data_IF_772084077139
#
_entry.id   IF_772084077139
#
_cell.length_a   1.000
_cell.length_b   1.000
_cell.length_c   1.000
_cell.angle_alpha   90.00
_cell.angle_beta   90.00
_cell.angle_gamma   90.00
#
_symmetry.space_group_name_H-M   'P 1'
#
loop_
_entity.id
_entity.type
_entity.pdbx_description
1 polymer ?
#
# COMPACT_ATOMS: atom_id res chain seq x y z
N UNK A 1 51.08 24.66 -24.17
CA UNK A 1 50.03 22.96 -24.08
C UNK A 1 50.36 22.25 -22.85
N UNK A 2 49.57 22.57 -22.60
CA UNK A 2 49.47 21.35 -20.88
C UNK A 2 47.86 20.93 -20.96
N UNK A 3 47.86 19.28 -21.70
CA UNK A 3 46.47 18.52 -21.81
C UNK A 3 46.35 17.95 -19.88
N UNK A 4 45.55 18.57 -19.84
CA UNK A 4 44.66 18.48 -18.29
C UNK A 4 43.94 17.14 -18.57
N UNK A 5 44.25 16.03 -18.32
CA UNK A 5 43.49 14.45 -19.01
C UNK A 5 42.03 15.13 -17.90
N UNK A 6 40.78 14.42 -18.40
CA UNK A 6 40.06 14.52 -17.54
C UNK A 6 39.72 13.43 -16.31
N UNK A 7 39.09 13.79 -15.29
CA UNK A 7 38.59 13.15 -14.72
C UNK A 7 37.11 13.31 -14.00
N UNK A 8 36.45 12.36 -15.27
CA UNK A 8 35.00 12.18 -15.09
C UNK A 8 35.10 11.07 -14.16
N UNK A 9 34.71 11.47 -12.91
CA UNK A 9 34.52 10.16 -11.67
C UNK A 9 33.03 9.75 -12.19
N UNK A 10 33.05 9.30 -12.80
CA UNK A 10 31.70 7.93 -12.83
C UNK A 10 31.85 7.63 -11.47
N UNK A 11 30.67 8.57 -10.64
CA UNK A 11 29.87 7.97 -9.60
C UNK A 11 28.61 7.54 -9.53
N UNK A 12 29.02 6.01 -10.36
CA UNK A 12 27.57 5.23 -10.48
C UNK A 12 27.24 4.80 -8.96
N UNK A 13 26.93 5.70 -8.15
CA UNK A 13 26.41 5.35 -7.36
C UNK A 13 24.96 4.88 -7.61
N UNK A 14 24.61 3.21 -7.19
CA UNK A 14 23.84 2.59 -6.93
C UNK A 14 22.47 2.94 -6.27
N UNK A 15 21.29 4.06 -6.87
CA UNK A 15 20.69 4.55 -6.34
C UNK A 15 19.17 3.55 -5.96
N UNK A 16 19.42 2.35 -5.99
CA UNK A 16 18.51 1.56 -6.41
C UNK A 16 17.98 1.18 -4.67
N UNK A 17 18.28 1.31 -3.40
CA UNK A 17 18.52 0.80 -2.37
C UNK A 17 18.01 1.81 -0.76
N UNK A 18 17.17 3.24 -1.16
CA UNK A 18 17.12 3.95 -0.13
C UNK A 18 15.38 3.65 0.14
N UNK A 19 14.35 3.27 -1.20
CA UNK A 19 13.12 3.05 -0.96
C UNK A 19 12.34 1.96 -0.37
N UNK A 20 12.81 0.83 -0.04
CA UNK A 20 12.48 -0.57 0.20
C UNK A 20 12.47 -0.50 1.56
N UNK A 21 10.85 -1.03 1.67
CA UNK A 21 10.44 -0.75 3.43
C UNK A 21 11.62 -2.10 3.68
N UNK A 22 11.69 -1.83 5.20
CA UNK A 22 12.42 -3.18 5.72
C UNK A 22 11.73 -3.95 6.65
N UNK A 23 10.24 -3.51 6.59
CA UNK A 23 9.28 -4.37 7.60
C UNK A 23 7.64 -4.09 6.87
N UNK A 24 7.11 -5.10 7.05
CA UNK A 24 5.70 -5.08 6.89
C UNK A 24 4.87 -4.15 7.90
N UNK A 25 3.50 -3.92 7.37
CA UNK A 25 2.87 -3.26 8.82
C UNK A 25 2.50 -4.14 9.26
N UNK A 26 2.84 -3.76 10.55
CA UNK A 26 2.44 -4.75 11.53
C UNK A 26 0.48 -5.08 11.97
N UNK A 27 0.10 -4.56 11.56
CA UNK A 27 -1.34 -4.49 11.74
C UNK A 27 -2.37 -3.81 10.75
N UNK A 28 -3.46 -4.59 10.27
CA UNK A 28 -4.56 -4.51 9.41
C UNK A 28 -4.94 -3.06 10.03
N UNK A 29 -5.47 -2.06 8.88
CA UNK A 29 -6.00 -1.00 9.27
C UNK A 29 -7.39 -1.45 10.03
N UNK A 30 -8.15 -0.44 10.70
CA UNK A 30 -9.47 -0.73 10.84
C UNK A 30 -10.21 -0.36 9.66
N UNK A 31 -11.60 -1.44 9.60
CA UNK A 31 -12.43 -1.14 8.49
C UNK A 31 -13.78 -0.78 8.71
N UNK A 32 -14.14 1.00 8.72
CA UNK A 32 -15.64 1.04 9.35
C UNK A 32 -16.85 0.21 8.51
N UNK A 33 -17.81 -0.03 9.44
CA UNK A 33 -18.77 -0.62 9.02
C UNK A 33 -19.70 0.53 7.92
N UNK A 34 -19.69 -0.03 6.77
CA UNK A 34 -20.72 1.29 5.59
C UNK A 34 -21.93 0.97 5.96
N UNK A 35 -22.53 0.52 6.84
CA UNK A 35 -23.65 0.81 7.03
C UNK A 35 -24.04 1.74 7.84
N UNK A 36 -23.47 2.10 8.73
CA UNK A 36 -23.16 3.54 10.07
C UNK A 36 -22.19 4.27 9.83
N UNK A 37 -21.17 4.43 9.22
CA UNK A 37 -19.84 5.10 8.79
C UNK A 37 -20.31 6.35 8.24
N UNK A 38 -20.05 7.24 9.12
CA UNK A 38 -19.72 8.79 7.94
C UNK A 38 -19.07 8.74 6.78
N UNK A 39 -19.35 9.71 5.92
CA UNK A 39 -18.40 10.01 4.81
C UNK A 39 -17.08 9.80 5.03
N UNK A 40 -16.37 10.63 6.13
CA UNK A 40 -15.20 11.22 6.38
C UNK A 40 -14.26 10.20 6.84
N UNK A 41 -15.01 9.30 7.88
CA UNK A 41 -14.63 7.74 8.42
C UNK A 41 -14.73 7.16 6.95
N UNK A 42 -14.92 6.96 6.16
CA UNK A 42 -14.98 6.12 5.30
C UNK A 42 -13.91 6.76 4.27
N UNK A 43 -13.80 7.76 4.31
CA UNK A 43 -12.34 8.53 3.46
C UNK A 43 -11.17 7.99 4.11
N UNK A 44 -11.37 8.35 5.64
CA UNK A 44 -9.52 8.12 6.09
C UNK A 44 -9.20 6.66 6.42
N UNK A 45 -10.76 5.58 6.13
CA UNK A 45 -10.19 4.34 6.00
C UNK A 45 -9.20 3.70 4.90
N UNK A 46 -10.03 4.72 3.77
CA UNK A 46 -9.90 4.23 2.67
C UNK A 46 -8.13 4.52 2.47
N UNK A 47 -8.24 5.85 2.66
CA UNK A 47 -6.56 5.76 2.65
C UNK A 47 -5.77 5.15 3.76
N UNK A 48 -6.04 4.79 4.55
CA UNK A 48 -5.23 3.86 5.36
C UNK A 48 -5.30 2.39 5.27
N UNK A 49 -6.35 1.69 4.00
CA UNK A 49 -5.85 0.84 3.41
C UNK A 49 -5.11 0.84 2.12
N UNK A 50 -4.86 1.64 1.62
CA UNK A 50 -4.68 2.27 0.71
C UNK A 50 -2.68 2.55 1.07
N UNK A 51 -2.39 2.95 1.81
CA UNK A 51 -1.13 3.01 2.93
C UNK A 51 -0.71 1.56 3.00
N UNK A 52 -1.67 0.55 3.32
CA UNK A 52 -1.27 -0.21 3.91
C UNK A 52 -1.33 -1.48 3.14
N UNK A 53 -1.73 -1.67 1.73
CA UNK A 53 -1.58 -2.70 0.56
C UNK A 53 -0.66 -2.12 0.05
N UNK A 54 -0.34 -0.69 -0.28
CA UNK A 54 0.59 -0.35 -0.82
C UNK A 54 2.48 -0.52 -0.58
N UNK A 55 1.90 -0.61 1.42
CA UNK A 55 3.67 -0.50 1.28
C UNK A 55 4.00 -2.59 1.67
N UNK A 56 2.79 -3.12 1.78
CA UNK A 56 3.03 -4.54 1.47
C UNK A 56 3.29 -4.61 -0.34
N UNK A 57 2.84 -4.10 -1.32
CA UNK A 57 2.77 -4.52 -2.51
C UNK A 57 4.84 -4.05 -2.67
N UNK A 58 4.57 -2.78 -2.21
CA UNK A 58 6.26 -2.07 -2.38
C UNK A 58 7.08 -3.20 -1.60
N UNK A 59 7.22 -3.88 -0.33
CA UNK A 59 7.77 -4.85 0.07
C UNK A 59 7.86 -6.10 -0.61
N UNK A 60 6.86 -6.37 -1.35
CA UNK A 60 6.94 -7.73 -2.09
C UNK A 60 7.49 -7.81 -3.50
N UNK A 61 7.46 -6.59 -4.01
CA UNK A 61 7.71 -5.79 -5.43
C UNK A 61 9.77 -5.76 -4.74
N UNK A 62 9.95 -5.28 -4.32
CA UNK A 62 11.37 -5.41 -3.23
C UNK A 62 11.97 -6.30 -3.07
N UNK A 63 11.39 -6.79 -2.23
CA UNK A 63 12.10 -7.93 -1.49
C UNK A 63 11.46 -9.65 -2.03
N UNK A 64 10.56 -9.76 -2.72
CA UNK A 64 9.85 -10.56 -2.63
C UNK A 64 10.46 -12.06 -2.76
N UNK A 65 11.95 -12.11 -3.92
CA UNK A 65 12.91 -12.94 -3.86
C UNK A 65 13.69 -13.24 -3.05
N UNK A 66 13.57 -12.80 -2.00
CA UNK A 66 14.08 -12.67 -0.52
C UNK A 66 13.37 -13.45 0.46
N UNK A 67 12.34 -13.33 0.19
CA UNK A 67 11.23 -13.91 1.10
C UNK A 67 10.97 -15.66 1.24
N UNK A 68 10.29 -15.57 2.28
CA UNK A 68 9.65 -17.42 2.58
C UNK A 68 8.97 -16.95 1.44
N UNK A 69 8.32 -18.33 0.84
CA UNK A 69 7.06 -18.24 -0.11
C UNK A 69 6.12 -18.18 0.79
N UNK A 70 5.90 -18.72 2.14
CA UNK A 70 5.00 -18.82 3.24
C UNK A 70 4.68 -17.02 3.65
N UNK A 71 5.79 -16.17 4.07
CA UNK A 71 5.96 -15.15 3.92
C UNK A 71 5.58 -14.00 3.26
N UNK A 72 5.65 -14.45 2.12
CA UNK A 72 5.27 -13.85 0.74
C UNK A 72 3.84 -14.13 0.56
N UNK A 73 3.19 -15.15 0.96
CA UNK A 73 1.76 -15.56 0.39
C UNK A 73 0.96 -14.70 1.52
N UNK A 74 2.01 -14.81 3.07
CA UNK A 74 0.96 -14.33 4.00
C UNK A 74 0.78 -12.61 3.54
N UNK A 75 1.82 -12.39 3.15
CA UNK A 75 1.37 -10.80 3.20
C UNK A 75 0.82 -10.75 1.54
N UNK A 76 0.81 -10.88 0.85
CA UNK A 76 -0.04 -11.31 -0.02
C UNK A 76 -1.29 -11.15 0.22
N UNK A 77 -2.02 -11.98 0.81
CA UNK A 77 -3.42 -12.50 1.19
C UNK A 77 -3.56 -11.50 2.44
N UNK A 78 -2.53 -10.72 3.72
CA UNK A 78 -3.00 -9.82 4.12
C UNK A 78 -3.30 -9.18 3.36
N UNK A 79 -2.71 -8.34 1.99
CA UNK A 79 -3.33 -7.27 1.59
C UNK A 79 -4.69 -7.28 1.12
N UNK A 80 -4.92 -8.35 0.43
CA UNK A 80 -6.11 -8.93 0.18
C UNK A 80 -7.24 -8.70 1.04
N UNK A 81 -7.18 -9.21 1.91
CA UNK A 81 -8.01 -9.46 2.45
C UNK A 81 -9.02 -8.04 3.15
N UNK A 82 -7.64 -7.14 2.91
CA UNK A 82 -7.71 -5.52 3.91
C UNK A 82 -8.25 -4.72 2.71
N UNK A 83 -8.02 -4.78 1.25
CA UNK A 83 -9.02 -4.30 0.07
C UNK A 83 -10.50 -5.16 -0.19
N UNK A 84 -10.37 -6.38 -0.30
CA UNK A 84 -11.26 -7.08 -0.26
C UNK A 84 -12.77 -6.56 1.06
N UNK A 85 -12.40 -6.61 2.49
CA UNK A 85 -13.39 -6.19 3.32
C UNK A 85 -13.66 -4.79 3.58
N UNK A 86 -12.73 -3.60 3.16
CA UNK A 86 -12.94 -2.59 2.81
C UNK A 86 -13.71 -1.95 1.63
N UNK A 87 -13.58 -2.82 0.51
CA UNK A 87 -14.02 -2.94 -0.84
C UNK A 87 -16.06 -3.62 -0.12
N UNK A 88 -15.82 -4.14 0.24
CA UNK A 88 -17.45 -4.83 1.18
C UNK A 88 -17.91 -3.67 1.67
N UNK A 89 -17.71 -2.88 2.56
CA UNK A 89 -17.65 -2.01 3.71
C UNK A 89 -18.19 -0.99 2.75
N UNK A 90 -17.24 -0.05 1.87
CA UNK A 90 -17.79 0.38 0.23
C UNK A 90 -19.29 0.44 -0.07
N UNK A 91 -19.02 -0.61 -0.67
CA UNK A 91 -20.41 -0.95 -1.50
C UNK A 91 -21.28 -0.80 -0.50
N UNK A 92 -21.72 -1.52 0.68
CA UNK A 92 -22.36 -1.11 1.91
C UNK A 92 -22.86 0.44 2.13
N UNK A 93 -21.84 1.06 1.96
CA UNK A 93 -22.20 2.67 2.68
C UNK A 93 -22.63 3.32 0.92
N UNK A 94 -22.21 2.72 -0.04
CA UNK A 94 -22.59 3.60 -1.40
C UNK A 94 -24.13 3.12 -1.50
N UNK A 95 -24.61 1.75 -1.07
CA UNK A 95 -25.80 1.35 -1.14
C UNK A 95 -27.00 2.30 -0.40
N UNK A 96 -26.07 2.19 0.50
CA UNK A 96 -27.02 3.21 1.98
C UNK A 96 -27.29 4.62 1.77
N UNK A 97 -26.42 5.28 1.25
CA UNK A 97 -26.49 6.75 0.49
C UNK A 97 -27.47 6.97 -0.89
N UNK A 98 -27.16 5.64 -1.54
CA UNK A 98 -27.63 5.92 -2.95
C UNK A 98 -29.31 5.77 -2.89
N UNK A 99 -29.75 5.13 -2.07
CA UNK A 99 -30.81 4.64 -1.15
C UNK A 99 -31.95 6.37 -0.59
N UNK A 100 -30.42 6.60 0.30
CA UNK A 100 -30.86 7.39 0.65
C UNK A 100 -31.06 8.86 0.22
N UNK A 101 -30.67 9.21 -1.26
CA UNK A 101 -30.57 10.43 -2.30
C UNK A 101 -31.80 10.17 -3.40
N UNK A 102 -32.72 8.79 -3.26
CA UNK A 102 -33.73 8.48 -4.26
C UNK A 102 -34.86 8.75 -3.58
N UNK A 103 -35.04 9.21 -2.15
CA UNK A 103 -36.11 9.11 -1.48
C UNK A 103 -36.42 11.10 -1.26
#
# INVERSE_FOLDING_TARGET
MKYSIALLTLTFALNASAGCPLLAPSEMPAIPDGNSASADTMRSAMTQVQEYVGTIEHLLECRGVMLSSAYYEELLTSAEAAAGAFNEQLALYRQRNGTIASN
#
